data_IF_311840604156
#
_entry.id   IF_311840604156
#
_cell.length_a   1.000
_cell.length_b   1.000
_cell.length_c   1.000
_cell.angle_alpha   90.00
_cell.angle_beta   90.00
_cell.angle_gamma   90.00
#
_symmetry.space_group_name_H-M   'P 1'
#
loop_
_entity.id
_entity.type
_entity.pdbx_description
1 polymer ?
#
# COMPACT_ATOMS: atom_id res chain seq x y z
N UNK A 1 17.50 39.68 -30.30
CA UNK A 1 17.01 38.91 -29.95
C UNK A 1 16.42 37.44 -29.63
N UNK A 2 17.74 37.17 -28.34
CA UNK A 2 17.70 35.47 -28.33
C UNK A 2 16.85 35.09 -27.06
N UNK A 3 16.30 34.41 -27.29
CA UNK A 3 16.12 33.19 -26.50
C UNK A 3 16.25 32.85 -24.88
N UNK A 4 14.87 33.01 -24.49
CA UNK A 4 14.00 32.66 -23.64
C UNK A 4 13.57 31.36 -23.28
N UNK A 5 14.27 30.12 -23.19
CA UNK A 5 13.20 28.90 -23.65
C UNK A 5 14.08 27.96 -23.41
N UNK A 6 14.29 27.67 -21.72
CA UNK A 6 15.00 25.88 -21.00
C UNK A 6 15.13 26.29 -19.53
N UNK A 7 14.12 26.53 -19.03
CA UNK A 7 14.59 26.64 -17.18
C UNK A 7 13.79 25.33 -16.83
N UNK A 8 13.04 24.75 -17.32
CA UNK A 8 11.82 23.82 -16.44
C UNK A 8 12.18 22.48 -16.39
N UNK A 9 13.22 21.78 -17.59
CA UNK A 9 13.42 20.96 -17.59
C UNK A 9 14.41 20.16 -16.75
N UNK A 10 14.74 21.21 -15.82
CA UNK A 10 16.00 20.52 -14.93
C UNK A 10 15.65 20.01 -13.52
N UNK A 11 14.62 20.37 -13.20
CA UNK A 11 14.10 19.81 -12.16
C UNK A 11 13.21 18.69 -11.89
N UNK A 12 13.57 17.35 -13.18
CA UNK A 12 12.99 16.29 -13.07
C UNK A 12 14.33 15.67 -12.13
N UNK A 13 13.77 14.44 -11.25
CA UNK A 13 15.03 13.67 -10.57
C UNK A 13 15.89 13.19 -11.62
N UNK A 14 17.40 13.43 -10.98
CA UNK A 14 18.43 13.08 -11.76
C UNK A 14 18.26 11.47 -12.64
N UNK A 15 18.74 10.82 -13.52
CA UNK A 15 19.41 9.66 -14.17
C UNK A 15 19.30 8.55 -12.88
N UNK A 16 20.88 9.16 -12.32
CA UNK A 16 21.22 8.76 -11.35
C UNK A 16 20.18 8.37 -10.17
N UNK A 17 19.57 9.05 -9.78
CA UNK A 17 18.21 9.18 -8.36
C UNK A 17 17.18 8.32 -8.90
N UNK A 18 17.01 7.97 -10.02
CA UNK A 18 16.05 6.91 -10.69
C UNK A 18 16.89 5.30 -10.69
N UNK A 19 17.83 5.42 -11.10
CA UNK A 19 18.53 3.84 -11.00
C UNK A 19 18.90 3.26 -9.68
N UNK A 20 19.13 4.36 -8.89
CA UNK A 20 19.33 4.04 -7.11
C UNK A 20 17.98 3.92 -6.49
N UNK A 21 16.85 3.99 -7.33
CA UNK A 21 15.04 3.62 -6.67
C UNK A 21 15.11 2.18 -5.49
N UNK A 22 14.54 2.19 -5.20
CA UNK A 22 14.46 0.63 -4.28
C UNK A 22 13.71 0.13 -4.79
N UNK A 23 13.88 -1.18 -5.24
CA UNK A 23 13.70 -2.54 -6.06
C UNK A 23 13.52 -3.63 -4.90
N UNK A 24 12.29 -4.57 -4.99
CA UNK A 24 12.02 -5.47 -3.91
C UNK A 24 11.35 -6.58 -5.15
N UNK A 25 11.87 -7.54 -4.60
CA UNK A 25 11.20 -8.82 -5.72
C UNK A 25 9.86 -8.79 -5.35
N UNK A 26 9.73 -9.01 -6.72
CA UNK A 26 7.90 -9.10 -6.41
C UNK A 26 7.92 -10.75 -6.31
N UNK A 27 7.13 -10.99 -5.07
CA UNK A 27 6.72 -12.43 -4.95
C UNK A 27 6.06 -13.28 -5.91
N UNK A 28 5.95 -15.16 -6.16
CA UNK A 28 5.41 -15.42 -7.16
C UNK A 28 4.00 -15.70 -6.98
N UNK A 29 2.92 -14.89 -7.48
CA UNK A 29 1.72 -15.03 -6.63
C UNK A 29 0.82 -14.86 -7.93
N UNK A 30 -0.12 -16.30 -8.26
CA UNK A 30 -1.11 -16.87 -8.98
C UNK A 30 -2.53 -15.78 -8.67
N UNK A 31 -3.00 -16.18 -9.77
CA UNK A 31 -4.51 -14.77 -9.50
C UNK A 31 -4.99 -15.24 -8.49
N UNK A 32 -5.64 -13.82 -7.24
CA UNK A 32 -6.32 -14.37 -6.43
C UNK A 32 -5.08 -14.68 -4.95
N UNK A 33 -3.72 -14.63 -5.21
CA UNK A 33 -2.66 -14.32 -4.37
C UNK A 33 -2.51 -12.81 -3.68
N UNK A 34 -1.99 -13.42 -2.50
CA UNK A 34 -1.29 -12.02 -1.94
C UNK A 34 -0.01 -12.43 -1.27
N UNK A 35 0.75 -11.81 -0.55
CA UNK A 35 1.97 -11.52 0.12
C UNK A 35 2.31 -10.31 0.82
N UNK A 36 2.98 -10.28 1.42
CA UNK A 36 3.66 -9.12 2.36
C UNK A 36 5.40 -9.36 2.34
N UNK A 37 5.39 -7.86 1.85
CA UNK A 37 7.50 -7.99 1.59
C UNK A 37 7.76 -6.75 2.20
N UNK A 38 8.93 -6.89 2.74
CA UNK A 38 9.98 -5.95 3.44
C UNK A 38 9.53 -4.56 2.50
N UNK A 39 9.45 -3.57 3.10
CA UNK A 39 9.27 -2.22 2.80
C UNK A 39 10.92 -1.61 3.01
N UNK A 40 11.66 -1.33 1.63
CA UNK A 40 13.05 -0.43 1.98
C UNK A 40 13.01 0.78 2.33
N UNK A 41 11.88 1.14 2.69
CA UNK A 41 11.79 2.57 3.05
C UNK A 41 11.69 2.29 4.79
N UNK A 42 11.16 1.09 5.22
CA UNK A 42 10.55 0.42 6.70
C UNK A 42 12.02 1.59 7.46
N UNK A 43 11.71 2.14 8.31
CA UNK A 43 12.96 2.23 9.62
C UNK A 43 12.12 2.76 11.10
N UNK A 44 13.16 2.63 12.18
CA UNK A 44 12.04 2.10 13.52
C UNK A 44 11.09 2.96 13.81
N UNK A 45 10.79 4.52 13.69
CA UNK A 45 9.75 5.13 13.32
C UNK A 45 8.65 4.80 12.86
N UNK A 46 8.85 4.90 11.76
CA UNK A 46 7.88 4.40 11.34
C UNK A 46 7.85 2.30 10.15
N UNK A 47 7.00 1.77 10.92
CA UNK A 47 8.03 0.52 10.11
C UNK A 47 6.86 -0.06 9.52
N UNK A 48 6.81 -0.21 8.34
CA UNK A 48 6.09 -0.51 7.33
C UNK A 48 6.85 -2.16 6.36
N UNK A 49 5.58 -2.66 5.88
CA UNK A 49 5.85 -3.53 3.97
C UNK A 49 4.57 -3.02 3.60
N UNK A 50 5.05 -3.95 2.11
CA UNK A 50 4.25 -3.74 1.24
C UNK A 50 3.95 -5.15 1.09
N UNK A 51 2.47 -4.89 0.65
CA UNK A 51 1.51 -5.42 0.51
C UNK A 51 1.38 -5.68 -1.17
N UNK A 52 1.93 -6.64 -1.35
CA UNK A 52 1.40 -7.05 -3.06
C UNK A 52 0.11 -8.14 -3.23
N UNK A 53 -0.60 -7.52 -4.22
CA UNK A 53 -1.95 -8.52 -4.57
C UNK A 53 -1.95 -8.74 -6.21
N UNK A 54 -2.17 -10.09 -6.04
CA UNK A 54 -2.95 -10.18 -7.67
C UNK A 54 -4.12 -10.29 -7.21
N UNK A 55 -4.65 -10.00 -8.75
CA UNK A 55 -6.57 -10.15 -8.38
C UNK A 55 -6.48 -11.31 -9.25
N UNK A 56 -7.59 -11.73 -9.31
CA UNK A 56 -8.28 -12.75 -10.11
C UNK A 56 -8.70 -12.71 -11.75
N UNK A 57 -8.47 -10.83 -11.57
CA UNK A 57 -8.26 -11.02 -13.68
C UNK A 57 -6.94 -10.64 -13.56
N UNK A 58 -5.86 -10.70 -12.67
CA UNK A 58 -4.61 -11.02 -13.06
C UNK A 58 -3.63 -9.58 -12.75
N UNK A 59 -4.49 -8.20 -12.36
CA UNK A 59 -3.66 -7.13 -12.16
C UNK A 59 -3.36 -6.85 -10.76
N UNK A 60 -2.09 -6.80 -10.86
CA UNK A 60 -0.83 -6.59 -9.99
C UNK A 60 -0.71 -5.04 -9.19
N UNK A 61 -1.16 -5.13 -7.65
CA UNK A 61 -1.43 -3.97 -7.03
C UNK A 61 -0.15 -3.99 -6.17
N UNK A 62 -0.20 -2.91 -5.46
CA UNK A 62 0.85 -2.50 -4.06
C UNK A 62 0.18 -1.53 -3.40
N UNK A 63 0.45 -2.27 -1.89
CA UNK A 63 0.08 -1.01 -0.77
C UNK A 63 0.98 -0.97 0.19
N UNK A 64 1.32 0.26 0.70
CA UNK A 64 1.81 0.62 2.01
C UNK A 64 1.29 -0.16 3.17
N UNK A 65 2.04 -0.39 4.14
CA UNK A 65 1.09 -1.37 5.24
C UNK A 65 2.14 -0.73 6.39
N UNK A 66 1.32 0.08 7.30
CA UNK A 66 2.04 0.03 8.97
C UNK A 66 2.13 -1.02 9.82
N UNK A 67 2.78 -1.73 10.04
CA UNK A 67 2.91 -2.59 10.63
C UNK A 67 4.09 -2.51 12.03
N UNK A 68 3.03 -3.48 13.44
CA UNK A 68 3.47 -3.19 14.55
C UNK A 68 3.87 -4.47 15.03
N UNK A 69 5.08 -5.14 15.10
CA UNK A 69 5.06 -6.02 15.97
C UNK A 69 4.90 -7.52 15.08
N UNK A 70 5.11 -7.48 14.07
CA UNK A 70 4.76 -8.11 12.39
C UNK A 70 3.19 -8.65 12.18
N UNK A 71 2.51 -7.46 12.74
CA UNK A 71 0.50 -7.41 13.05
C UNK A 71 0.76 -5.69 11.70
N UNK A 72 -0.40 -5.69 10.99
CA UNK A 72 -0.31 -4.86 10.48
C UNK A 72 -1.03 -3.99 10.77
N UNK A 73 -1.04 -2.37 11.51
CA UNK A 73 -1.81 -1.27 12.07
C UNK A 73 -2.30 -0.84 11.28
N UNK A 74 -4.09 -1.07 11.59
CA UNK A 74 -5.22 -0.62 11.26
C UNK A 74 -5.28 1.16 11.38
N UNK A 75 -5.77 1.86 10.43
CA UNK A 75 -5.84 3.17 10.62
C UNK A 75 -6.89 3.46 12.06
N UNK A 76 -7.19 4.72 12.75
CA UNK A 76 -8.36 5.65 12.78
C UNK A 76 -9.16 5.59 11.89
N UNK A 77 -8.90 6.79 11.39
CA UNK A 77 -9.21 7.82 10.31
C UNK A 77 -8.14 7.98 9.20
N UNK A 78 -6.35 7.94 9.21
CA UNK A 78 -5.82 8.44 8.81
C UNK A 78 -4.40 7.14 8.79
N UNK A 79 -4.53 6.66 7.84
CA UNK A 79 -2.80 5.20 7.57
C UNK A 79 -1.63 5.75 8.95
N UNK A 80 -1.29 7.31 9.15
CA UNK A 80 -0.37 7.19 9.92
C UNK A 80 -0.51 7.32 11.30
N UNK A 81 -2.07 7.43 11.53
CA UNK A 81 -2.71 6.84 13.07
C UNK A 81 -3.19 5.64 13.42
N UNK A 82 -2.21 5.17 14.00
CA UNK A 82 -2.96 3.64 14.67
C UNK A 82 -4.11 3.87 15.12
N UNK A 83 -4.90 2.23 15.25
CA UNK A 83 -6.16 2.28 16.24
C UNK A 83 -5.86 0.93 16.97
N UNK A 84 -5.51 -0.20 15.89
CA UNK A 84 -5.78 -1.49 16.33
C UNK A 84 -4.46 -2.53 15.42
N UNK A 85 -4.10 -3.36 15.85
CA UNK A 85 -3.22 -4.47 15.62
C UNK A 85 -4.26 -5.92 14.69
N UNK A 86 -3.78 -6.02 13.59
CA UNK A 86 -4.45 -6.73 12.84
C UNK A 86 -3.74 -8.11 12.48
N UNK A 87 -3.76 -9.27 12.84
CA UNK A 87 -2.73 -10.61 12.38
C UNK A 87 -3.27 -11.01 11.61
N UNK A 88 -4.30 -10.85 10.79
CA UNK A 88 -5.12 -11.20 10.01
C UNK A 88 -5.98 -10.67 9.03
N UNK A 89 -5.00 -9.72 8.52
CA UNK A 89 -5.32 -8.30 7.57
C UNK A 89 -5.27 -9.03 6.07
N UNK A 90 -6.31 -9.06 4.99
CA UNK A 90 -5.47 -8.83 3.54
C UNK A 90 -7.22 -8.80 2.63
N UNK A 91 -6.71 -9.20 1.19
CA UNK A 91 -8.41 -9.56 0.72
C UNK A 91 -9.10 -10.55 0.95
N UNK A 92 -10.13 -10.39 0.97
CA UNK A 92 -11.62 -11.06 0.68
C UNK A 92 -11.74 -11.25 -0.65
N UNK A 93 -11.11 -12.12 -1.22
CA UNK A 93 -11.80 -12.28 -2.81
C UNK A 93 -13.13 -12.35 -2.94
N UNK A 94 -13.58 -13.34 -2.10
CA UNK A 94 -15.07 -13.61 -2.37
C UNK A 94 -15.89 -12.43 -2.18
N UNK A 95 -15.80 -11.33 -0.99
CA UNK A 95 -16.54 -9.95 -1.06
C UNK A 95 -15.97 -9.23 -1.56
N UNK A 96 -14.83 -9.22 -2.82
CA UNK A 96 -13.94 -7.75 -2.90
C UNK A 96 -13.83 -6.81 -2.37
N UNK A 97 -12.83 -7.13 -0.98
CA UNK A 97 -12.74 -6.38 0.21
C UNK A 97 -11.55 -6.76 0.80
N UNK A 98 -10.64 -5.82 1.47
CA UNK A 98 -9.90 -5.85 2.29
C UNK A 98 -10.26 -5.50 3.69
N UNK A 99 -9.94 -6.46 4.72
CA UNK A 99 -10.30 -6.29 5.79
C UNK A 99 -9.54 -7.17 6.88
N UNK A 100 -9.75 -6.82 8.27
CA UNK A 100 -9.19 -7.49 9.32
C UNK A 100 -10.25 -8.75 9.58
N UNK A 101 -9.69 -10.02 9.76
CA UNK A 101 -10.07 -11.19 10.25
C UNK A 101 -10.18 -11.69 11.34
N UNK A 102 -8.79 -10.99 12.33
CA UNK A 102 -8.19 -11.36 13.34
C UNK A 102 -9.89 -11.20 14.20
N UNK A 103 -9.57 -12.68 15.05
CA UNK A 103 -10.92 -12.17 15.80
C UNK A 103 -10.48 -11.48 17.49
N UNK A 104 -9.02 -11.34 18.04
CA UNK A 104 -8.74 -10.60 18.99
C UNK A 104 -8.95 -8.78 18.77
N UNK A 105 -9.15 -8.43 17.23
CA UNK A 105 -9.93 -7.29 16.97
C UNK A 105 -11.36 -6.61 17.16
N UNK A 106 -11.80 -6.21 18.12
CA UNK A 106 -13.37 -5.49 18.30
C UNK A 106 -14.09 -5.40 16.90
N UNK A 107 -15.13 -6.44 17.11
CA UNK A 107 -16.03 -6.55 15.99
C UNK A 107 -16.23 -5.20 15.20
N UNK A 108 -16.86 -4.04 16.09
CA UNK A 108 -16.77 -2.99 15.25
C UNK A 108 -16.15 -2.21 14.49
N UNK A 109 -14.48 -2.41 14.94
CA UNK A 109 -13.37 -1.88 13.86
C UNK A 109 -13.10 -2.89 12.76
N UNK A 110 -14.02 -4.01 13.17
CA UNK A 110 -13.29 -5.35 11.58
C UNK A 110 -14.83 -4.98 10.62
N UNK A 111 -15.67 -4.58 10.97
CA UNK A 111 -16.86 -4.47 10.56
C UNK A 111 -16.65 -2.86 9.47
N UNK A 112 -16.48 -1.59 10.43
CA UNK A 112 -16.03 -0.64 9.60
C UNK A 112 -14.76 -0.33 8.69
N UNK A 113 -14.01 -0.94 9.44
CA UNK A 113 -12.43 -0.59 8.35
C UNK A 113 -12.13 -1.61 7.22
N UNK A 114 -13.12 -1.75 6.38
CA UNK A 114 -12.81 -2.07 5.03
C UNK A 114 -12.72 -1.31 4.44
N UNK A 115 -12.12 -1.89 2.96
CA UNK A 115 -11.79 -1.34 1.75
C UNK A 115 -11.92 -2.13 0.43
N UNK A 116 -12.61 -1.69 -0.95
CA UNK A 116 -12.69 -2.33 -2.22
C UNK A 116 -10.94 -2.84 -2.62
N UNK A 117 -11.28 -3.74 -3.40
CA UNK A 117 -10.05 -4.00 -4.10
C UNK A 117 -9.08 -3.62 -4.72
N UNK A 118 -9.82 -1.99 -5.13
CA UNK A 118 -9.12 -0.93 -5.60
C UNK A 118 -8.66 -0.44 -4.80
N UNK A 119 -8.59 -0.34 -3.30
CA UNK A 119 -8.30 0.53 -2.31
C UNK A 119 -9.23 1.57 -1.29
N UNK A 120 -10.41 2.13 -2.52
CA UNK A 120 -11.04 2.88 -1.74
C UNK A 120 -11.57 2.71 -0.49
N UNK A 121 -11.91 2.96 0.43
CA UNK A 121 -12.44 3.00 1.57
C UNK A 121 -13.82 2.81 1.42
N UNK A 122 -14.66 1.37 2.24
CA UNK A 122 -16.03 1.60 2.19
C UNK A 122 -16.53 2.23 3.12
N UNK A 123 -17.42 2.89 3.43
CA UNK A 123 -17.83 3.64 4.48
C UNK A 123 -18.57 2.54 5.50
N UNK A 124 -18.25 2.98 6.58
CA UNK A 124 -18.62 1.94 7.61
C UNK A 124 -19.22 2.61 9.22
N UNK A 125 -19.89 2.62 9.52
CA UNK A 125 -20.52 2.93 10.82
C UNK A 125 -19.63 2.29 12.16
N UNK A 126 -19.17 3.26 13.10
CA UNK A 126 -19.33 4.70 13.17
C UNK A 126 -17.97 5.29 13.01
N UNK A 127 -17.25 4.79 12.17
CA UNK A 127 -15.75 5.36 11.54
C UNK A 127 -15.62 5.44 9.82
N UNK A 128 -14.78 6.81 10.12
CA UNK A 128 -14.99 7.09 8.24
C UNK A 128 -12.99 6.71 8.04
N UNK A 129 -12.60 6.49 7.23
CA UNK A 129 -11.38 6.28 6.97
C UNK A 129 -10.81 6.53 5.58
N UNK A 130 -8.84 6.66 5.65
CA UNK A 130 -9.18 7.06 4.01
C UNK A 130 -8.50 5.88 2.99
N UNK A 131 -8.41 5.95 2.24
CA UNK A 131 -8.55 4.81 1.01
C UNK A 131 -6.79 4.29 1.60
N UNK A 132 -6.44 3.34 0.77
CA UNK A 132 -5.43 2.77 1.53
C UNK A 132 -4.31 3.14 0.29
N UNK A 133 -3.16 3.55 1.03
CA UNK A 133 -2.03 4.65 -0.01
C UNK A 133 -1.08 2.88 -0.28
N UNK A 134 -1.33 4.15 -2.11
CA UNK A 134 -1.31 2.97 -2.96
C UNK A 134 0.44 3.21 -3.15
N UNK A 135 1.03 1.93 -3.22
CA UNK A 135 2.44 2.39 -4.06
C UNK A 135 2.82 2.38 -5.42
N UNK A 136 3.40 3.63 -5.71
CA UNK A 136 3.03 4.00 -7.22
C UNK A 136 4.67 2.39 -7.49
N UNK A 137 4.18 2.00 -8.53
CA UNK A 137 5.92 1.71 -8.91
C UNK A 137 5.70 0.81 -10.80
N UNK A 138 6.76 0.53 -10.80
CA UNK A 138 6.87 -0.24 -12.36
C UNK A 138 7.14 -1.45 -12.30
N UNK A 139 6.77 -2.61 -12.61
CA UNK A 139 6.70 -4.00 -12.37
C UNK A 139 8.56 -4.60 -13.90
N UNK A 140 9.43 -4.85 -13.39
CA UNK A 140 10.75 -5.32 -14.25
C UNK A 140 11.03 -6.45 -14.32
N UNK A 141 10.11 -7.25 -14.86
CA UNK A 141 10.50 -8.72 -15.12
C UNK A 141 9.87 -8.95 -13.31
N UNK A 142 10.74 -9.69 -12.68
CA UNK A 142 10.85 -9.99 -11.29
C UNK A 142 10.81 -9.46 -10.25
N UNK A 143 10.99 -7.96 -10.65
CA UNK A 143 11.37 -6.69 -9.36
C UNK A 143 10.43 -5.20 -9.29
N UNK A 144 9.73 -5.04 -8.20
CA UNK A 144 9.41 -3.70 -8.61
C UNK A 144 9.86 -2.49 -8.14
N UNK A 145 10.15 -1.45 -8.72
CA UNK A 145 10.48 -0.13 -8.46
C UNK A 145 9.86 0.49 -7.91
N UNK A 146 9.84 0.99 -6.76
CA UNK A 146 9.38 1.71 -6.41
C UNK A 146 9.07 3.20 -6.19
N UNK A 147 8.63 3.59 -7.16
CA UNK A 147 8.23 5.33 -7.62
C UNK A 147 7.88 6.39 -6.58
N UNK A 148 7.45 5.92 -5.35
CA UNK A 148 6.27 6.70 -4.96
C UNK A 148 4.94 6.00 -3.67
N UNK A 149 4.45 6.98 -2.95
CA UNK A 149 3.07 6.44 -2.36
C UNK A 149 2.16 7.46 -2.69
N UNK A 150 1.22 7.12 -3.73
CA UNK A 150 -0.03 7.94 -3.10
C UNK A 150 -0.97 7.53 -2.27
N UNK A 151 -1.19 8.49 -0.98
CA UNK A 151 -1.84 8.44 0.22
C UNK A 151 -3.37 8.60 0.14
N UNK A 152 -3.77 8.48 -0.78
CA UNK A 152 -5.11 8.78 -0.94
C UNK A 152 -5.47 10.03 -0.11
N UNK A 153 -7.16 10.45 -0.88
CA UNK A 153 -7.40 11.90 0.09
C UNK A 153 -8.82 11.52 0.07
#
# INVERSE_FOLDING_TARGET
MAVLTAVFAALGPSARTLAERPRVVIPELANGQFAFVGDPRSNQSFPSELLFVRDPDGTLRAWWMPVSRGRVTLPDLHWWRPLARCADFGPDFARGEYRCRDAEVPDWIRNSLRWTLDGKSIPGKPMHHDDMPRVLGTAEGRHFRVDGIDWGK
#
